data_IF_323297466191
#
_entry.id   IF_323297466191
#
_cell.length_a   1.000
_cell.length_b   1.000
_cell.length_c   1.000
_cell.angle_alpha   90.00
_cell.angle_beta   90.00
_cell.angle_gamma   90.00
#
_symmetry.space_group_name_H-M   'P 1'
#
loop_
_entity.id
_entity.type
_entity.pdbx_description
1 polymer ?
#
# COMPACT_ATOMS: atom_id res chain seq x y z
N UNK A 1 9.60 22.67 25.28
CA UNK A 1 9.15 22.18 23.91
C UNK A 1 8.28 21.67 24.41
N UNK A 2 7.14 21.36 23.56
CA UNK A 2 5.62 21.20 23.15
C UNK A 2 5.98 19.84 22.68
N UNK A 3 5.22 18.67 23.33
CA UNK A 3 5.43 17.44 23.24
C UNK A 3 4.31 17.32 22.99
N UNK A 4 3.85 17.08 21.53
CA UNK A 4 2.49 16.71 20.79
C UNK A 4 2.51 15.44 20.11
N UNK A 5 2.20 14.45 20.65
CA UNK A 5 1.54 13.02 20.38
C UNK A 5 1.17 13.43 18.92
N UNK A 6 0.14 11.85 18.44
CA UNK A 6 -0.39 11.78 17.71
C UNK A 6 -1.64 13.11 17.04
N UNK A 7 -2.24 13.92 18.24
CA UNK A 7 -3.23 14.64 18.29
C UNK A 7 -2.59 15.92 17.84
N UNK A 8 -1.60 16.24 16.55
CA UNK A 8 -1.11 17.65 16.54
C UNK A 8 -1.42 17.76 15.23
N UNK A 9 -2.91 17.46 14.60
CA UNK A 9 -4.08 18.45 14.04
C UNK A 9 -4.85 19.14 14.51
N UNK A 10 -5.62 18.28 15.77
CA UNK A 10 -6.43 19.32 16.52
C UNK A 10 -5.52 20.41 17.52
N UNK A 11 -4.30 20.34 18.46
CA UNK A 11 -3.60 21.17 18.96
C UNK A 11 -3.38 22.20 17.75
N UNK A 12 -2.53 22.46 16.96
CA UNK A 12 -2.26 23.38 16.30
C UNK A 12 -3.66 23.80 15.29
N UNK A 13 -4.69 23.16 14.93
CA UNK A 13 -5.68 23.60 14.01
C UNK A 13 -5.02 24.16 13.09
N UNK A 14 -4.25 23.75 12.26
CA UNK A 14 -3.14 24.44 11.41
C UNK A 14 -4.38 23.75 9.56
N UNK A 15 -4.37 25.14 9.11
CA UNK A 15 -5.42 24.83 7.95
C UNK A 15 -4.65 24.19 6.70
N UNK A 16 -5.04 22.86 6.17
CA UNK A 16 -4.91 22.28 5.40
C UNK A 16 -3.45 20.90 5.82
N UNK A 17 -3.53 21.01 7.00
CA UNK A 17 -2.97 19.59 7.97
C UNK A 17 -2.74 18.59 7.22
N UNK A 18 -3.97 17.95 6.64
CA UNK A 18 -4.41 16.95 6.12
C UNK A 18 -4.47 17.26 4.64
N UNK A 19 -3.83 16.16 3.60
CA UNK A 19 -3.52 16.28 2.02
C UNK A 19 -5.33 16.17 1.57
N UNK A 20 -5.52 17.32 0.92
CA UNK A 20 -7.12 17.08 0.24
C UNK A 20 -7.75 15.54 0.22
N UNK A 21 -8.74 15.73 0.11
CA UNK A 21 -9.31 14.02 0.21
C UNK A 21 -8.90 13.98 -0.95
N UNK A 22 -9.62 14.82 -2.45
CA UNK A 22 -9.58 14.21 -3.63
C UNK A 22 -8.15 13.87 -4.42
N UNK A 23 -7.09 14.10 -3.79
CA UNK A 23 -5.44 14.15 -4.07
C UNK A 23 -5.11 12.36 -3.03
N UNK A 24 -6.02 11.65 -2.18
CA UNK A 24 -6.01 10.20 -2.02
C UNK A 24 -6.70 9.18 -2.81
N UNK A 25 -5.91 8.45 -2.64
CA UNK A 25 -6.15 7.13 -3.33
C UNK A 25 -7.73 7.14 -3.10
N UNK A 26 -8.38 7.47 -4.00
CA UNK A 26 -10.37 6.64 -4.21
C UNK A 26 -10.18 5.47 -4.23
N UNK A 27 -11.05 5.02 -3.04
CA UNK A 27 -11.65 3.43 -3.15
C UNK A 27 -12.83 2.81 -4.30
N UNK A 28 -12.76 2.52 -5.32
CA UNK A 28 -13.87 2.14 -6.06
C UNK A 28 -15.16 1.66 -5.48
N UNK A 29 -16.15 2.46 -5.92
CA UNK A 29 -17.22 2.19 -5.18
C UNK A 29 -18.67 1.35 -6.19
N UNK A 30 -18.35 0.70 -7.19
CA UNK A 30 -19.19 0.25 -8.28
C UNK A 30 -18.71 -1.16 -8.19
N UNK A 31 -19.88 -2.36 -8.56
CA UNK A 31 -19.03 -3.45 -8.24
C UNK A 31 -18.08 -3.90 -9.70
N UNK A 32 -18.43 -3.52 -10.62
CA UNK A 32 -17.52 -3.76 -11.94
C UNK A 32 -15.97 -3.37 -11.69
N UNK A 33 -15.86 -1.85 -11.30
CA UNK A 33 -14.64 -1.36 -11.16
C UNK A 33 -13.71 -2.34 -9.74
N UNK A 34 -14.78 -2.59 -8.62
CA UNK A 34 -13.89 -3.26 -7.78
C UNK A 34 -13.18 -4.61 -8.62
N UNK A 35 -14.56 -5.51 -8.95
CA UNK A 35 -13.97 -6.28 -10.20
C UNK A 35 -12.70 -6.53 -10.67
N UNK A 36 -12.32 -5.48 -11.35
CA UNK A 36 -11.48 -4.54 -12.28
C UNK A 36 -10.11 -4.51 -11.49
N UNK A 37 -10.05 -3.82 -10.20
CA UNK A 37 -9.25 -3.41 -9.68
C UNK A 37 -8.54 -4.52 -8.84
N UNK A 38 -9.39 -5.80 -8.61
CA UNK A 38 -9.07 -7.29 -8.11
C UNK A 38 -8.27 -7.94 -8.67
N UNK A 39 -8.98 -7.81 -10.22
CA UNK A 39 -7.77 -8.52 -11.22
C UNK A 39 -6.27 -8.04 -11.67
N UNK A 40 -6.00 -6.91 -11.53
CA UNK A 40 -5.13 -6.00 -11.61
C UNK A 40 -4.40 -6.18 -10.36
N UNK A 41 -4.86 -6.18 -9.15
CA UNK A 41 -4.15 -6.89 -7.98
C UNK A 41 -3.33 -7.78 -8.18
N UNK A 42 -4.38 -9.23 -8.93
CA UNK A 42 -3.62 -10.54 -8.82
C UNK A 42 -2.67 -9.96 -10.02
N UNK A 43 -2.66 -9.57 -10.88
CA UNK A 43 -1.53 -9.52 -12.01
C UNK A 43 -0.20 -9.26 -11.71
N UNK A 44 -0.41 -7.89 -10.93
CA UNK A 44 0.71 -7.57 -9.85
C UNK A 44 1.32 -8.54 -8.72
N UNK A 45 0.35 -9.17 -8.12
CA UNK A 45 1.03 -9.92 -6.78
C UNK A 45 1.49 -10.85 -7.83
N UNK A 46 1.14 -11.89 -8.72
CA UNK A 46 1.52 -12.97 -9.46
C UNK A 46 3.08 -12.51 -9.95
N UNK A 47 2.86 -11.10 -10.46
CA UNK A 47 4.07 -10.72 -11.22
C UNK A 47 5.57 -10.23 -10.58
N UNK A 48 5.09 -10.07 -9.57
CA UNK A 48 6.14 -9.47 -7.73
C UNK A 48 6.48 -11.05 -7.18
N UNK A 49 5.37 -12.54 -7.12
CA UNK A 49 5.79 -13.18 -7.00
C UNK A 49 7.15 -14.24 -7.64
N UNK A 50 6.88 -14.17 -9.25
CA UNK A 50 7.32 -14.53 -10.17
C UNK A 50 9.05 -14.01 -10.15
N UNK A 51 8.78 -12.64 -9.99
CA UNK A 51 10.09 -11.90 -9.35
C UNK A 51 11.18 -12.68 -9.13
N UNK A 52 10.25 -12.31 -7.32
CA UNK A 52 11.08 -13.17 -6.08
C UNK A 52 11.32 -14.27 -6.18
N UNK A 53 10.71 -15.34 -6.86
CA UNK A 53 10.87 -16.58 -7.24
C UNK A 53 12.28 -16.67 -7.86
N UNK A 54 12.22 -16.04 -9.06
CA UNK A 54 13.75 -15.85 -9.98
C UNK A 54 15.08 -15.35 -8.83
N UNK A 55 14.87 -14.53 -8.36
CA UNK A 55 15.75 -13.95 -7.10
C UNK A 55 16.19 -14.35 -6.57
N UNK A 56 15.49 -15.75 -5.45
CA UNK A 56 15.80 -16.10 -4.92
C UNK A 56 16.35 -17.02 -5.74
N UNK A 57 16.00 -17.66 -6.41
CA UNK A 57 16.87 -19.04 -7.21
C UNK A 57 18.51 -18.19 -7.67
N UNK A 58 18.39 -17.10 -8.24
CA UNK A 58 19.83 -16.12 -8.52
C UNK A 58 20.84 -16.24 -7.02
N UNK A 59 19.71 -16.40 -5.84
CA UNK A 59 20.81 -15.70 -4.81
C UNK A 59 21.27 -17.66 -3.82
N UNK A 60 20.67 -18.43 -4.37
CA UNK A 60 20.41 -20.01 -4.16
C UNK A 60 20.17 -19.62 -2.53
N UNK A 61 19.14 -18.83 -2.88
CA UNK A 61 18.32 -19.52 -0.74
C UNK A 61 17.32 -20.31 -1.15
N UNK A 62 17.86 -21.73 -1.19
CA UNK A 62 16.87 -23.08 -0.80
C UNK A 62 16.51 -22.08 0.43
N UNK A 63 14.93 -22.32 0.40
CA UNK A 63 14.14 -22.63 1.89
C UNK A 63 14.38 -23.82 2.07
N UNK A 64 15.67 -24.22 3.00
CA UNK A 64 15.40 -25.45 4.06
C UNK A 64 14.29 -25.20 4.86
N UNK A 65 13.75 -26.05 4.34
CA UNK A 65 12.50 -26.78 5.46
C UNK A 65 12.44 -26.88 6.54
N UNK A 66 11.99 -25.69 7.06
CA UNK A 66 11.94 -26.20 8.83
C UNK A 66 10.54 -26.59 9.34
#
# INVERSE_FOLDING_TARGET
MYYVGLDSDTKFNLPGFWPDPATLNQIPKEPHEIQAEIARIRRARAEKRKRLEAKARELGIDEEVN
#
